data_IF_726477295846
#
_entry.id   IF_726477295846
#
_cell.length_a   1.000
_cell.length_b   1.000
_cell.length_c   1.000
_cell.angle_alpha   90.00
_cell.angle_beta   90.00
_cell.angle_gamma   90.00
#
_symmetry.space_group_name_H-M   'P 1'
#
loop_
_entity.id
_entity.type
_entity.pdbx_description
1 polymer ?
#
# COMPACT_ATOMS: atom_id res chain seq x y z
N UNK A 1 -0.99 -9.92 14.32
CA UNK A 1 -0.64 -9.92 12.39
C UNK A 1 -2.02 -10.78 12.08
N UNK A 2 -2.83 -10.42 11.51
CA UNK A 2 -4.02 -10.56 11.13
C UNK A 2 -3.85 -11.95 10.45
N UNK A 3 -3.13 -13.10 10.49
CA UNK A 3 -2.96 -14.18 10.20
C UNK A 3 -4.15 -14.98 10.18
N UNK A 4 -4.37 -15.93 8.88
CA UNK A 4 -5.02 -17.42 9.28
C UNK A 4 -3.56 -18.38 9.26
N UNK A 5 -4.03 -19.11 10.27
CA UNK A 5 -2.70 -19.81 10.62
C UNK A 5 -2.16 -20.81 9.58
N UNK A 6 -2.66 -20.93 8.48
CA UNK A 6 -2.18 -21.77 7.67
C UNK A 6 -2.13 -20.82 6.67
N UNK A 7 -1.47 -20.11 6.50
CA UNK A 7 -1.73 -18.99 5.44
C UNK A 7 -0.41 -17.54 5.60
N UNK A 8 0.46 -17.57 4.82
CA UNK A 8 1.40 -16.73 5.19
C UNK A 8 1.45 -15.59 4.31
N UNK A 9 1.13 -14.47 4.69
CA UNK A 9 0.84 -13.20 3.85
C UNK A 9 2.21 -12.19 4.51
N UNK A 10 2.94 -11.31 3.67
CA UNK A 10 3.85 -10.64 4.12
C UNK A 10 3.09 -9.52 3.03
N UNK A 11 3.37 -8.10 4.27
CA UNK A 11 2.94 -7.22 3.89
C UNK A 11 4.02 -6.10 3.55
N UNK A 12 4.20 -5.67 2.47
CA UNK A 12 5.01 -4.70 1.74
C UNK A 12 4.47 -3.31 1.81
N UNK A 13 4.75 -2.34 2.91
CA UNK A 13 4.56 -0.76 3.02
C UNK A 13 5.35 0.03 2.21
N UNK A 14 5.29 0.70 1.26
CA UNK A 14 6.10 1.99 0.72
C UNK A 14 6.30 3.10 2.06
N UNK A 15 7.50 3.26 2.21
CA UNK A 15 7.15 4.58 2.87
C UNK A 15 7.93 5.62 2.25
N UNK A 16 7.09 6.94 2.74
CA UNK A 16 8.39 8.03 2.52
C UNK A 16 8.16 9.13 3.48
N UNK A 17 9.62 10.13 3.62
CA UNK A 17 9.41 11.05 4.57
C UNK A 17 8.58 12.40 4.19
N UNK A 18 7.45 12.10 5.76
CA UNK A 18 6.77 12.66 5.54
C UNK A 18 5.34 12.20 5.02
N UNK A 19 5.04 10.79 5.27
CA UNK A 19 3.80 10.16 4.91
C UNK A 19 2.92 9.93 6.27
N UNK A 20 3.29 10.64 7.35
CA UNK A 20 2.65 10.95 8.44
C UNK A 20 2.81 12.29 8.94
N UNK A 21 1.85 12.87 8.07
CA UNK A 21 1.65 14.45 8.08
C UNK A 21 0.64 14.85 9.26
N UNK A 22 0.00 16.15 9.67
CA UNK A 22 -0.96 16.76 10.42
C UNK A 22 -1.96 16.61 10.47
N UNK A 23 -2.74 16.33 9.10
CA UNK A 23 -3.89 15.37 9.01
C UNK A 23 -4.14 13.89 9.53
N UNK A 24 -3.04 12.84 9.54
CA UNK A 24 -2.50 11.62 9.84
C UNK A 24 -2.53 11.71 11.39
N UNK A 25 -1.39 12.62 11.91
CA UNK A 25 -1.06 12.92 13.41
C UNK A 25 -1.84 13.48 14.32
N UNK A 26 -2.81 14.25 14.45
CA UNK A 26 -3.02 15.38 15.07
C UNK A 26 -5.27 14.83 14.41
N UNK A 27 -5.46 14.87 13.37
CA UNK A 27 -6.43 14.33 12.86
C UNK A 27 -6.93 12.84 13.04
N UNK A 28 -6.24 12.22 13.20
CA UNK A 28 -6.28 10.81 13.07
C UNK A 28 -7.30 10.11 11.94
N UNK A 29 -6.53 11.02 10.83
CA UNK A 29 -7.47 10.50 9.02
C UNK A 29 -6.36 10.98 8.02
N UNK A 30 -5.86 9.29 7.18
CA UNK A 30 -4.83 8.90 6.52
C UNK A 30 -5.33 9.58 5.35
N UNK A 31 -5.09 10.38 4.28
CA UNK A 31 -5.41 10.85 3.02
C UNK A 31 -4.59 9.35 2.23
N UNK A 32 -5.36 8.72 1.20
CA UNK A 32 -5.17 8.00 0.17
C UNK A 32 -5.47 8.94 -1.41
N UNK A 33 -4.15 9.35 -1.95
CA UNK A 33 -4.08 9.98 -2.92
C UNK A 33 -4.60 9.27 -4.20
N UNK A 34 -4.77 8.06 -4.43
CA UNK A 34 -5.22 7.59 -5.51
C UNK A 34 -6.09 6.16 -5.14
N UNK A 35 -7.56 6.26 -6.14
CA UNK A 35 -7.86 4.97 -6.26
C UNK A 35 -7.72 3.37 -6.31
N UNK A 36 -7.84 2.78 -5.08
CA UNK A 36 -7.05 1.11 -5.28
C UNK A 36 -7.27 0.39 -6.85
N UNK A 37 -8.20 0.59 -7.67
CA UNK A 37 -7.90 0.03 -9.09
C UNK A 37 -7.09 0.64 -9.95
N UNK A 38 -6.45 1.85 -9.89
CA UNK A 38 -5.28 2.73 -10.47
C UNK A 38 -4.08 2.39 -9.69
N UNK A 39 -3.93 2.25 -8.61
CA UNK A 39 -2.95 1.78 -8.25
C UNK A 39 -2.61 -0.27 -8.35
N UNK A 40 -3.30 -0.83 -8.62
CA UNK A 40 -3.33 -1.91 -9.05
C UNK A 40 -2.79 -2.03 -10.54
N UNK A 41 -3.67 -1.46 -11.08
CA UNK A 41 -3.28 -1.71 -12.86
C UNK A 41 -1.95 -0.76 -12.82
N UNK A 42 -1.43 0.00 -12.12
CA UNK A 42 0.06 0.60 -12.20
C UNK A 42 1.04 -0.39 -11.58
N UNK A 43 0.68 -1.24 -10.69
CA UNK A 43 1.33 -2.47 -10.41
C UNK A 43 1.61 -3.92 -11.16
N UNK A 44 0.32 -4.01 -11.54
CA UNK A 44 0.02 -5.75 -12.42
C UNK A 44 0.89 -5.04 -13.06
N UNK A 45 0.97 -3.98 -14.34
CA UNK A 45 1.61 -3.75 -15.68
C UNK A 45 3.55 -4.09 -15.28
N UNK A 46 3.69 -2.73 -13.97
CA UNK A 46 4.80 -3.23 -14.26
C UNK A 46 5.46 -4.66 -13.76
N UNK A 47 4.99 -5.86 -13.17
CA UNK A 47 4.91 -7.15 -12.63
C UNK A 47 4.44 -7.88 -14.25
N UNK A 48 4.14 -7.51 -14.80
CA UNK A 48 3.99 -8.17 -16.31
C UNK A 48 5.34 -7.93 -16.86
N UNK A 49 5.88 -7.02 -16.68
CA UNK A 49 7.37 -6.59 -17.79
C UNK A 49 8.56 -7.09 -17.37
N UNK A 50 8.16 -7.46 -15.86
CA UNK A 50 9.28 -8.24 -15.90
C UNK A 50 9.39 -10.17 -15.31
N UNK A 51 7.99 -10.39 -15.64
CA UNK A 51 8.06 -11.57 -15.54
C UNK A 51 8.24 -12.29 -17.05
N UNK A 52 8.17 -11.15 -18.23
CA UNK A 52 8.43 -11.76 -19.92
C UNK A 52 9.76 -11.54 -19.76
#
# INVERSE_FOLDING_TARGET
GAGIESHIHVHLLPRWVGDVNFMTAIGGKRVVPEPFELTYQKLKEQFDKIGS
#
